data_IF_316769243978
#
_entry.id   IF_316769243978
#
_cell.length_a   1.000
_cell.length_b   1.000
_cell.length_c   1.000
_cell.angle_alpha   90.00
_cell.angle_beta   90.00
_cell.angle_gamma   90.00
#
_symmetry.space_group_name_H-M   'P 1'
#
loop_
_entity.id
_entity.type
_entity.pdbx_description
1 polymer ?
#
# COMPACT_ATOMS: atom_id res chain seq x y z
N UNK A 1 32.68 -64.80 -24.92
CA UNK A 1 33.70 -63.37 -23.62
C UNK A 1 33.30 -62.47 -24.67
N UNK A 2 32.41 -61.97 -24.17
CA UNK A 2 31.36 -60.58 -23.94
C UNK A 2 32.25 -59.41 -22.85
N UNK A 3 32.94 -58.54 -23.39
CA UNK A 3 33.53 -57.28 -22.24
C UNK A 3 32.45 -56.45 -21.76
N UNK A 4 32.45 -56.49 -20.34
CA UNK A 4 31.61 -55.50 -19.17
C UNK A 4 31.93 -53.97 -19.63
N UNK A 5 31.22 -53.24 -20.04
CA UNK A 5 31.54 -51.80 -20.14
C UNK A 5 31.67 -51.63 -18.72
N UNK A 6 31.99 -50.64 -18.09
CA UNK A 6 31.64 -49.94 -17.00
C UNK A 6 31.51 -48.55 -17.56
N UNK A 7 29.99 -48.26 -16.92
CA UNK A 7 29.32 -46.50 -16.60
C UNK A 7 29.26 -45.71 -15.70
N UNK A 8 30.92 -45.58 -15.35
CA UNK A 8 30.95 -44.73 -14.54
C UNK A 8 29.46 -43.44 -14.49
N UNK A 9 29.01 -42.91 -13.66
CA UNK A 9 27.71 -42.36 -13.07
C UNK A 9 29.18 -41.25 -12.35
N UNK A 10 28.91 -40.01 -13.16
CA UNK A 10 29.20 -38.39 -12.47
C UNK A 10 27.96 -38.12 -11.54
N UNK A 11 27.88 -38.16 -10.65
CA UNK A 11 27.31 -37.49 -9.71
C UNK A 11 27.80 -35.97 -9.75
N UNK A 12 26.66 -34.83 -9.97
CA UNK A 12 27.33 -33.64 -10.11
C UNK A 12 26.39 -32.86 -8.60
N UNK A 13 27.28 -32.72 -7.48
CA UNK A 13 26.79 -32.45 -6.45
C UNK A 13 26.64 -30.51 -6.70
N UNK A 14 24.97 -30.37 -6.45
CA UNK A 14 24.35 -28.75 -6.63
C UNK A 14 25.00 -28.29 -5.30
N UNK A 15 25.92 -27.30 -5.37
CA UNK A 15 26.16 -26.82 -4.13
C UNK A 15 25.17 -25.45 -4.30
N UNK A 16 24.02 -25.67 -3.48
CA UNK A 16 22.85 -24.78 -2.86
C UNK A 16 23.69 -23.88 -2.38
N UNK A 17 24.07 -22.69 -2.80
CA UNK A 17 24.14 -21.34 -1.97
C UNK A 17 23.64 -20.69 -1.17
N UNK A 18 23.52 -20.85 0.17
CA UNK A 18 22.57 -19.94 1.09
C UNK A 18 22.01 -18.49 0.75
N UNK A 19 20.96 -17.96 0.23
CA UNK A 19 20.41 -16.98 -0.14
C UNK A 19 20.84 -16.32 1.59
N UNK A 20 21.28 -15.41 1.55
CA UNK A 20 21.78 -14.82 2.71
C UNK A 20 20.26 -13.84 2.25
N UNK A 21 19.40 -14.66 3.49
CA UNK A 21 18.12 -13.25 3.54
C UNK A 21 18.49 -12.72 4.29
N UNK A 22 18.36 -11.24 3.73
CA UNK A 22 18.45 -9.98 4.76
C UNK A 22 17.53 -9.82 5.27
N UNK A 23 17.59 -10.35 6.80
CA UNK A 23 16.00 -9.81 7.61
C UNK A 23 15.88 -8.67 7.25
N UNK A 24 14.75 -8.46 7.36
CA UNK A 24 14.65 -7.00 6.44
C UNK A 24 14.31 -6.21 8.06
N UNK A 25 14.55 -5.21 8.46
CA UNK A 25 14.34 -4.84 9.50
C UNK A 25 13.26 -3.60 9.83
N UNK A 26 11.85 -3.89 10.32
CA UNK A 26 11.41 -2.76 10.14
C UNK A 26 11.39 -1.70 11.32
N UNK A 27 12.43 -1.96 12.07
CA UNK A 27 12.81 -0.96 13.73
C UNK A 27 13.79 0.25 12.97
N UNK A 28 13.93 0.34 11.64
CA UNK A 28 15.12 0.92 11.09
C UNK A 28 14.46 1.74 9.61
N UNK A 29 14.29 3.07 9.56
CA UNK A 29 14.17 3.81 8.30
C UNK A 29 15.40 4.07 7.76
N UNK A 30 15.30 3.75 6.33
CA UNK A 30 16.93 4.05 5.33
C UNK A 30 16.26 4.94 5.30
N UNK A 31 17.99 6.01 4.26
CA UNK A 31 17.74 7.28 3.86
C UNK A 31 16.36 7.10 2.71
N UNK A 32 16.45 6.35 1.87
CA UNK A 32 15.20 6.49 0.81
C UNK A 32 13.70 6.35 1.55
N UNK A 33 13.40 5.54 2.65
CA UNK A 33 12.30 5.66 3.15
C UNK A 33 12.19 6.87 3.95
N UNK A 34 13.23 7.31 4.85
CA UNK A 34 12.92 9.03 5.06
C UNK A 34 12.65 10.04 4.21
N UNK A 35 13.18 9.79 2.52
CA UNK A 35 12.82 10.61 1.97
C UNK A 35 11.30 10.29 1.41
N UNK A 36 10.85 9.34 1.36
CA UNK A 36 9.67 9.01 0.77
C UNK A 36 8.85 9.37 2.25
N UNK A 37 8.79 9.54 3.68
CA UNK A 37 8.34 10.05 4.52
C UNK A 37 8.17 11.50 4.35
N UNK A 38 8.90 12.05 3.96
CA UNK A 38 9.13 13.27 4.01
C UNK A 38 8.26 14.04 2.20
N UNK A 39 8.22 13.11 1.48
CA UNK A 39 7.34 13.43 0.12
C UNK A 39 5.95 12.93 0.76
N UNK A 40 5.34 11.96 1.79
CA UNK A 40 4.33 11.74 1.88
C UNK A 40 3.79 13.14 3.04
N UNK A 41 4.45 13.60 3.92
CA UNK A 41 4.38 14.53 4.28
C UNK A 41 4.06 16.03 3.45
N UNK A 42 5.00 15.55 2.44
CA UNK A 42 4.49 17.31 1.40
C UNK A 42 3.16 17.24 1.14
N UNK A 43 2.47 16.53 1.15
CA UNK A 43 1.16 16.53 0.38
C UNK A 43 0.25 16.48 1.54
N UNK A 44 0.36 17.30 2.64
CA UNK A 44 0.01 18.10 3.57
C UNK A 44 -1.97 17.72 4.09
N UNK A 45 -1.85 15.71 4.21
CA UNK A 45 -3.31 15.09 4.12
C UNK A 45 -4.44 15.81 5.44
N UNK A 46 -3.76 16.18 6.23
CA UNK A 46 -4.93 16.37 7.39
C UNK A 46 -5.06 17.82 7.09
N UNK A 47 -5.34 18.78 6.31
CA UNK A 47 -5.75 19.98 6.00
C UNK A 47 -5.78 20.19 4.47
N UNK A 48 -6.20 18.53 4.00
CA UNK A 48 -6.58 18.78 2.26
C UNK A 48 -7.23 17.02 2.51
N UNK A 49 -8.23 17.15 1.25
CA UNK A 49 -8.77 15.86 0.87
C UNK A 49 -9.81 15.36 2.20
N UNK A 50 -10.34 16.76 2.74
CA UNK A 50 -11.01 16.69 3.55
C UNK A 50 -12.73 16.25 3.35
N UNK A 51 -12.43 14.77 4.34
CA UNK A 51 -14.15 14.41 4.27
C UNK A 51 -15.61 15.56 4.54
N UNK A 52 -15.57 15.03 3.08
CA UNK A 52 -17.42 15.41 2.55
C UNK A 52 -17.47 16.74 2.16
N UNK A 53 -16.48 17.71 1.71
CA UNK A 53 -15.65 18.80 0.76
C UNK A 53 -15.85 18.15 -0.47
N UNK A 54 -15.91 19.06 -1.37
CA UNK A 54 -16.03 18.68 -2.55
C UNK A 54 -14.67 18.85 -2.96
N UNK A 55 -13.54 18.09 -3.53
CA UNK A 55 -12.42 18.34 -3.75
C UNK A 55 -12.09 18.35 -5.42
N UNK A 56 -10.90 19.13 -5.81
CA UNK A 56 -9.87 18.49 -7.13
C UNK A 56 -8.98 17.38 -6.39
N UNK A 57 -9.06 16.65 -7.08
CA UNK A 57 -8.29 14.74 -6.72
C UNK A 57 -7.37 14.81 -6.55
N UNK A 58 -6.44 15.63 -7.30
CA UNK A 58 -5.43 15.49 -7.58
C UNK A 58 -3.51 16.48 -6.35
N UNK A 59 -5.02 17.68 -5.93
CA UNK A 59 -4.05 18.69 -4.99
C UNK A 59 -5.35 18.55 -3.43
N UNK A 60 -6.30 17.95 -3.60
CA UNK A 60 -7.04 17.79 -2.40
C UNK A 60 -7.21 18.91 -1.89
N UNK A 61 -7.29 20.35 -2.67
CA UNK A 61 -8.21 21.44 -2.26
C UNK A 61 -9.48 21.42 -2.33
N UNK A 62 -10.26 22.26 -1.75
CA UNK A 62 -11.72 22.68 -2.27
C UNK A 62 -11.74 22.97 -3.78
N UNK A 63 -12.46 22.41 -4.80
CA UNK A 63 -13.05 22.46 -6.05
C UNK A 63 -14.03 23.63 -6.45
N UNK A 64 -14.41 24.83 -5.66
CA UNK A 64 -14.99 26.34 -5.36
C UNK A 64 -16.80 25.43 -5.27
N UNK A 65 -17.01 24.61 -5.12
CA UNK A 65 -18.40 24.08 -4.90
C UNK A 65 -18.74 24.20 -3.18
N UNK A 66 -19.75 25.17 -3.04
CA UNK A 66 -19.83 25.10 -1.69
C UNK A 66 -20.86 24.13 -0.79
N UNK A 67 -21.47 23.56 -1.49
CA UNK A 67 -22.53 22.44 -1.10
C UNK A 67 -21.33 20.75 -0.71
N UNK A 68 -21.84 20.55 0.50
CA UNK A 68 -20.88 19.69 1.03
C UNK A 68 -21.33 18.45 0.70
N UNK A 69 -20.91 17.01 -0.08
CA UNK A 69 -21.58 15.76 -0.33
C UNK A 69 -22.27 15.19 0.75
N UNK A 70 -23.15 14.81 0.35
CA UNK A 70 -24.34 14.03 1.54
C UNK A 70 -23.85 12.90 2.00
N UNK A 71 -23.63 12.44 2.93
CA UNK A 71 -23.54 11.12 3.70
C UNK A 71 -22.01 11.51 4.12
N UNK A 72 -21.34 10.17 4.18
CA UNK A 72 -20.04 9.87 4.45
C UNK A 72 -18.97 9.73 3.37
N UNK A 73 -18.54 10.77 3.17
CA UNK A 73 -17.59 11.11 1.34
C UNK A 73 -16.13 11.21 1.82
N UNK A 74 -15.33 9.97 2.21
CA UNK A 74 -13.88 10.03 2.30
C UNK A 74 -13.37 10.11 0.94
N UNK A 75 -12.12 10.49 0.84
CA UNK A 75 -11.35 10.58 -0.31
C UNK A 75 -9.86 9.87 -0.27
N UNK A 76 -10.04 8.40 0.69
CA UNK A 76 -8.57 7.93 0.29
C UNK A 76 -8.16 7.11 -0.62
N UNK A 77 -8.78 6.98 -1.44
CA UNK A 77 -8.99 6.64 -3.47
C UNK A 77 -7.86 7.53 -4.19
N UNK A 78 -9.03 9.13 -3.38
CA UNK A 78 -8.32 9.99 -4.35
C UNK A 78 -6.80 10.74 -3.67
N UNK A 79 -6.80 10.66 -2.81
CA UNK A 79 -5.39 10.95 -2.02
C UNK A 79 -4.07 10.07 -2.22
N UNK A 80 -4.48 8.10 -2.38
CA UNK A 80 -3.48 7.37 -3.28
C UNK A 80 -2.84 7.93 -4.06
N UNK A 81 -4.48 7.64 -5.31
CA UNK A 81 -4.34 8.32 -6.62
C UNK A 81 -2.77 9.34 -7.11
N UNK A 82 -3.15 10.22 -6.41
CA UNK A 82 -2.51 11.84 -6.59
C UNK A 82 -1.14 11.33 -6.16
N UNK A 83 -0.90 10.68 -5.12
CA UNK A 83 0.45 10.38 -4.21
C UNK A 83 1.54 9.66 -5.50
N UNK A 84 0.48 8.43 -6.21
CA UNK A 84 1.21 7.58 -6.50
C UNK A 84 1.23 8.49 -8.26
N UNK A 85 0.41 9.28 -8.56
CA UNK A 85 0.24 10.10 -9.48
C UNK A 85 2.19 11.54 -9.51
N UNK A 86 2.26 12.01 -8.60
CA UNK A 86 3.30 12.34 -8.46
C UNK A 86 4.91 11.76 -8.89
N UNK A 87 4.58 10.37 -8.02
CA UNK A 87 5.63 9.53 -8.24
C UNK A 87 5.84 9.18 -9.80
N UNK A 88 5.02 9.14 -10.17
CA UNK A 88 5.13 8.44 -11.35
C UNK A 88 4.89 7.10 -11.83
N UNK A 89 3.60 6.73 -10.57
CA UNK A 89 3.40 5.50 -10.19
C UNK A 89 1.62 5.43 -11.07
N UNK A 90 1.27 4.63 -11.63
CA UNK A 90 -0.12 4.39 -11.86
C UNK A 90 -0.78 3.83 -11.04
N UNK A 91 -2.11 4.15 -10.76
CA UNK A 91 -3.04 3.07 -10.44
C UNK A 91 -4.50 3.97 -10.38
N UNK A 92 -5.57 3.21 -10.46
CA UNK A 92 -6.95 4.02 -10.90
C UNK A 92 -7.32 5.15 -10.61
N UNK A 93 -7.66 6.20 -11.12
CA UNK A 93 -7.92 7.73 -10.67
C UNK A 93 -8.82 7.95 -12.16
N UNK A 94 -9.04 9.53 -11.58
CA UNK A 94 -10.24 9.99 -12.40
C UNK A 94 -8.85 10.84 -13.53
N UNK A 95 -9.38 10.81 -14.70
CA UNK A 95 -10.59 10.90 -15.05
C UNK A 95 -11.54 9.80 -15.89
N UNK A 96 -9.99 8.72 -15.54
CA UNK A 96 -10.16 7.11 -16.24
C UNK A 96 -11.02 6.78 -15.35
N UNK A 97 -11.33 6.01 -14.54
CA UNK A 97 -12.29 6.29 -13.16
C UNK A 97 -12.79 7.08 -12.10
N UNK A 98 -14.40 7.11 -12.23
CA UNK A 98 -15.22 7.86 -11.27
C UNK A 98 -14.41 7.31 -10.06
N UNK A 99 -14.66 8.46 -8.65
CA UNK A 99 -14.63 8.58 -7.36
C UNK A 99 -15.46 7.61 -6.35
N UNK A 100 -16.52 7.73 -7.39
CA UNK A 100 -17.87 6.82 -6.35
C UNK A 100 -17.06 5.06 -6.62
N UNK A 101 -16.74 4.76 -5.30
CA UNK A 101 -16.44 2.91 -5.32
C UNK A 101 -15.08 2.89 -5.43
N UNK A 102 -14.28 3.94 -5.61
CA UNK A 102 -12.85 3.96 -6.26
C UNK A 102 -12.09 3.00 -5.55
N UNK A 103 -11.84 3.48 -4.52
CA UNK A 103 -11.48 2.10 -3.31
C UNK A 103 -11.74 0.73 -3.70
N UNK A 104 -12.99 -0.06 -3.51
CA UNK A 104 -12.77 -1.25 -3.89
C UNK A 104 -12.46 -1.92 -5.59
N UNK A 105 -12.50 -0.67 -6.34
CA UNK A 105 -12.11 -0.69 -8.01
C UNK A 105 -10.63 -0.83 -7.56
N UNK A 106 -9.69 0.09 -7.05
CA UNK A 106 -8.49 0.08 -7.17
C UNK A 106 -8.55 -1.10 -6.26
N UNK A 107 -8.94 -1.92 -5.33
CA UNK A 107 -8.45 -2.91 -4.62
C UNK A 107 -8.44 -4.00 -5.86
N UNK A 108 -9.38 -4.67 -6.15
CA UNK A 108 -10.02 -5.51 -7.62
C UNK A 108 -8.66 -5.51 -8.36
N UNK A 109 -8.37 -4.05 -9.17
CA UNK A 109 -7.31 -3.87 -10.18
C UNK A 109 -5.98 -4.00 -9.19
N UNK A 110 -5.47 -3.56 -8.39
CA UNK A 110 -4.33 -4.33 -7.60
C UNK A 110 -4.20 -5.55 -7.51
N UNK A 111 -5.54 -6.68 -7.38
CA UNK A 111 -5.31 -7.89 -7.19
C UNK A 111 -5.09 -8.27 -8.39
N UNK A 112 -5.75 -7.98 -9.49
CA UNK A 112 -5.58 -8.54 -10.97
C UNK A 112 -4.46 -7.67 -11.63
N UNK A 113 -5.05 -6.70 -12.88
CA UNK A 113 -4.24 -6.15 -13.42
C UNK A 113 -3.18 -4.98 -13.21
N UNK A 114 -3.39 -4.77 -11.98
CA UNK A 114 -2.16 -4.10 -11.40
C UNK A 114 -0.68 -4.04 -11.42
N UNK A 115 -0.53 -5.69 -11.40
CA UNK A 115 1.04 -6.70 -11.86
C UNK A 115 1.21 -5.83 -12.95
N UNK A 116 0.28 -5.68 -14.12
CA UNK A 116 1.01 -5.45 -15.37
C UNK A 116 1.47 -4.34 -15.47
N UNK A 117 0.73 -2.95 -14.24
CA UNK A 117 1.51 -1.88 -13.77
C UNK A 117 2.92 -1.76 -13.15
N UNK A 118 3.33 -3.04 -12.83
CA UNK A 118 4.19 -2.88 -11.79
C UNK A 118 4.01 -3.79 -10.24
N UNK A 119 2.79 -3.59 -9.79
CA UNK A 119 2.27 -3.52 -8.55
C UNK A 119 2.57 -4.84 -8.21
N UNK A 120 2.66 -5.67 -7.03
CA UNK A 120 3.21 -6.81 -6.88
C UNK A 120 2.46 -7.13 -5.00
N UNK A 121 1.68 -8.02 -5.05
CA UNK A 121 1.14 -8.53 -3.75
C UNK A 121 2.50 -8.50 -2.67
N UNK A 122 2.00 -8.09 -1.48
CA UNK A 122 2.60 -7.87 -0.19
C UNK A 122 2.22 -9.09 1.01
N UNK A 123 3.01 -10.25 1.21
CA UNK A 123 2.92 -11.45 2.06
C UNK A 123 2.42 -11.25 3.58
N UNK A 124 2.82 -9.90 3.98
CA UNK A 124 2.43 -9.40 5.31
C UNK A 124 2.65 -8.17 5.90
N UNK A 125 1.87 -7.85 6.91
CA UNK A 125 1.71 -6.35 7.28
C UNK A 125 3.47 -5.84 7.58
N UNK A 126 4.16 -6.90 8.56
CA UNK A 126 5.45 -7.08 8.37
C UNK A 126 6.28 -6.58 7.61
N UNK A 127 6.29 -7.27 6.45
CA UNK A 127 6.48 -7.14 4.98
C UNK A 127 6.28 -6.01 4.72
N UNK A 128 5.30 -5.76 4.66
CA UNK A 128 5.20 -4.36 4.15
C UNK A 128 5.22 -2.70 4.96
N UNK A 129 5.87 -2.53 6.09
CA UNK A 129 6.27 -1.86 7.33
C UNK A 129 7.87 -1.90 6.43
N UNK A 130 8.42 -3.47 6.12
CA UNK A 130 9.67 -3.20 5.93
C UNK A 130 9.88 -2.56 4.37
N UNK A 131 9.15 -3.09 3.42
CA UNK A 131 9.48 -2.54 2.32
C UNK A 131 9.48 -0.97 2.16
N UNK A 132 8.26 -0.48 2.73
CA UNK A 132 7.86 0.78 3.33
C UNK A 132 9.23 2.02 3.68
N UNK A 133 9.67 1.15 4.62
CA UNK A 133 11.06 1.47 5.76
C UNK A 133 12.53 1.69 4.57
N UNK A 134 12.09 0.42 3.26
CA UNK A 134 13.22 0.59 2.47
C UNK A 134 13.32 1.53 1.40
N UNK A 135 12.24 2.33 1.49
CA UNK A 135 11.55 3.19 0.41
C UNK A 135 10.67 3.07 -0.94
N UNK A 136 10.08 1.59 -0.45
CA UNK A 136 9.24 1.23 -1.57
C UNK A 136 7.95 1.77 -1.36
N UNK A 137 6.87 2.03 -2.82
CA UNK A 137 5.82 3.18 -2.44
C UNK A 137 4.89 1.24 -1.75
N UNK A 138 4.33 1.02 -0.83
CA UNK A 138 3.36 0.16 -0.15
C UNK A 138 1.85 0.62 0.18
N UNK A 139 0.35 0.30 -0.41
CA UNK A 139 -0.58 0.63 -0.77
C UNK A 139 -0.90 -1.01 0.64
N UNK A 140 -1.85 -0.35 1.67
CA UNK A 140 -3.04 -1.33 2.20
C UNK A 140 -4.35 -0.88 1.81
N UNK A 141 -5.28 -1.69 1.32
CA UNK A 141 -6.34 -1.85 0.89
C UNK A 141 -7.31 -2.83 1.40
N UNK A 142 -8.16 -2.51 1.65
CA UNK A 142 -9.68 -3.20 1.92
C UNK A 142 -11.00 -3.12 0.78
N UNK A 143 -11.00 -4.04 0.43
CA UNK A 143 -12.64 -4.33 -0.72
C UNK A 143 -13.81 -4.50 0.57
N UNK A 144 -14.50 -3.62 0.70
CA UNK A 144 -15.88 -3.84 1.29
C UNK A 144 -16.78 -5.21 1.16
N UNK A 145 -17.38 -5.62 1.85
CA UNK A 145 -18.19 -7.18 1.59
C UNK A 145 -19.40 -6.59 0.82
N UNK A 146 -20.14 -5.51 0.85
CA UNK A 146 -20.58 -4.58 0.40
C UNK A 146 -20.58 -4.24 -1.40
N UNK A 147 -21.16 -4.14 -1.97
CA UNK A 147 -21.00 -4.03 -3.26
C UNK A 147 -21.18 -2.55 -3.57
N UNK A 148 -22.10 -2.04 -2.37
CA UNK A 148 -22.80 -0.75 -2.92
C UNK A 148 -22.33 0.18 -1.43
N UNK A 149 -21.05 -0.33 -0.64
CA UNK A 149 -20.06 0.62 -0.21
C UNK A 149 -18.86 0.63 -0.37
N UNK A 150 -18.27 2.13 0.17
CA UNK A 150 -16.38 1.76 -0.21
C UNK A 150 -15.86 0.96 0.79
N UNK A 151 -15.02 0.58 0.17
CA UNK A 151 -13.49 -0.16 1.08
C UNK A 151 -12.80 1.39 1.40
N UNK A 152 -11.76 1.03 1.73
CA UNK A 152 -10.53 1.92 2.56
C UNK A 152 -9.44 1.50 1.70
N UNK A 153 -8.47 2.63 1.21
CA UNK A 153 -7.10 2.47 0.69
C UNK A 153 -6.20 3.26 1.67
N UNK A 154 -5.14 3.10 2.05
CA UNK A 154 -3.88 4.14 2.40
C UNK A 154 -2.59 3.63 2.21
N UNK A 155 -1.59 4.59 2.42
CA UNK A 155 -0.17 4.27 1.76
C UNK A 155 0.54 3.96 3.26
N UNK A 156 1.36 2.85 3.31
CA UNK A 156 2.10 2.61 4.51
C UNK A 156 3.31 3.54 4.69
N UNK A 157 3.19 4.18 5.63
CA UNK A 157 3.86 4.93 5.76
C UNK A 157 5.69 4.45 6.31
N UNK A 158 6.45 5.18 5.86
CA UNK A 158 7.57 4.88 6.72
C UNK A 158 7.45 5.07 8.44
N UNK A 159 8.23 4.31 9.04
CA UNK A 159 8.52 4.54 10.46
C UNK A 159 8.93 3.50 11.18
N UNK A 160 9.76 3.79 12.23
CA UNK A 160 10.71 2.72 13.02
C UNK A 160 9.58 2.09 13.52
N UNK A 161 9.05 1.29 13.73
CA UNK A 161 8.17 0.16 14.58
C UNK A 161 8.24 -1.27 14.69
N UNK A 162 8.10 -1.41 16.25
CA UNK A 162 9.18 -3.51 16.56
C UNK A 162 7.94 -4.41 15.49
N UNK A 163 8.49 -5.40 15.65
CA UNK A 163 7.94 -6.62 14.75
C UNK A 163 6.17 -7.19 15.98
N UNK A 164 6.42 -6.91 17.26
CA UNK A 164 5.03 -6.87 17.86
C UNK A 164 4.31 -6.01 17.89
N UNK A 165 4.94 -4.64 17.85
CA UNK A 165 3.83 -3.25 17.50
C UNK A 165 3.07 -3.48 16.16
N UNK A 166 3.92 -4.45 15.39
CA UNK A 166 2.82 -4.20 14.01
C UNK A 166 1.69 -5.34 14.21
N UNK A 167 2.68 -6.48 15.10
CA UNK A 167 1.63 -7.67 15.02
C UNK A 167 0.53 -7.45 15.79
N UNK A 168 0.72 -6.83 16.91
CA UNK A 168 -0.97 -6.25 17.45
C UNK A 168 -1.51 -4.93 16.67
N UNK A 169 -1.31 -4.09 16.54
CA UNK A 169 -2.03 -3.22 15.70
C UNK A 169 -1.80 -2.33 14.10
N UNK A 170 -1.09 -3.20 13.38
CA UNK A 170 -0.52 -3.49 11.82
C UNK A 170 0.51 -2.34 11.49
N UNK A 171 0.63 -2.31 10.25
CA UNK A 171 2.28 -0.92 9.88
C UNK A 171 1.19 0.36 10.16
N UNK A 172 2.22 1.27 9.99
CA UNK A 172 1.96 2.52 10.38
C UNK A 172 1.45 2.75 8.83
N UNK A 173 0.33 3.75 8.78
CA UNK A 173 -0.29 4.35 7.14
C UNK A 173 -0.73 5.96 7.61
N UNK A 174 -0.60 6.72 6.33
CA UNK A 174 -1.12 7.89 6.06
C UNK A 174 -2.66 7.94 5.09
N UNK A 175 -3.53 8.32 5.58
CA UNK A 175 -4.64 7.88 4.62
C UNK A 175 -5.42 9.49 4.74
N UNK A 176 -5.99 10.05 3.91
CA UNK A 176 -7.65 10.78 3.77
C UNK A 176 -9.11 9.77 3.79
N UNK A 177 -9.12 9.26 5.02
CA UNK A 177 -10.20 8.55 5.83
C UNK A 177 -11.59 9.78 6.31
N UNK A 178 -12.33 9.34 7.25
CA UNK A 178 -13.18 10.06 7.80
C UNK A 178 -12.49 10.70 8.68
N UNK A 179 -11.26 10.66 9.23
CA UNK A 179 -10.46 11.31 9.96
C UNK A 179 -9.25 11.23 9.30
N UNK A 180 -8.72 12.46 8.76
CA UNK A 180 -7.07 12.24 7.63
C UNK A 180 -6.05 12.47 8.45
N UNK A 181 -5.19 11.47 8.62
CA UNK A 181 -3.62 11.10 9.39
C UNK A 181 -2.36 11.18 8.55
N UNK A 182 -1.83 12.15 9.05
CA UNK A 182 -0.13 11.80 8.56
C UNK A 182 0.45 10.22 8.93
N UNK A 183 0.26 9.81 10.05
CA UNK A 183 0.73 8.65 10.47
C UNK A 183 -0.53 8.20 11.53
N UNK A 184 -0.81 7.08 11.40
CA UNK A 184 -1.59 5.99 12.62
C UNK A 184 -1.46 4.72 12.30
N UNK A 185 -1.64 3.81 13.28
CA UNK A 185 -1.24 2.49 13.19
C UNK A 185 -2.59 1.34 12.08
N UNK A 186 -2.63 0.63 11.17
CA UNK A 186 -3.57 0.14 10.73
C UNK A 186 -4.81 -0.29 10.87
N UNK A 187 -4.43 -0.67 12.15
CA UNK A 187 -5.97 -1.32 12.85
C UNK A 187 -6.73 0.16 13.13
N UNK A 188 -6.54 1.83 13.54
CA UNK A 188 -7.12 2.56 13.58
C UNK A 188 -7.48 3.19 12.36
N UNK A 189 -6.44 3.00 11.99
CA UNK A 189 -6.83 4.09 9.61
C UNK A 189 -8.06 3.10 9.34
N UNK A 190 -8.34 1.85 9.47
CA UNK A 190 -9.56 0.60 9.14
C UNK A 190 -10.39 0.34 10.07
N UNK A 191 -10.33 1.33 11.39
CA UNK A 191 -11.32 1.33 12.01
C UNK A 191 -13.41 1.42 11.87
N UNK A 192 -12.94 2.16 10.93
CA UNK A 192 -14.67 2.24 10.31
C UNK A 192 -15.24 1.41 9.54
N UNK A 193 -14.11 -0.05 9.50
CA UNK A 193 -14.49 -1.42 8.67
C UNK A 193 -14.39 -2.58 8.93
N UNK A 194 -14.90 -2.59 10.17
CA UNK A 194 -14.59 -3.98 10.80
C UNK A 194 -14.12 -5.12 10.59
N UNK A 195 -14.41 -5.35 9.66
CA UNK A 195 -13.71 -6.73 8.56
C UNK A 195 -12.17 -6.06 8.76
N UNK A 196 -12.31 -5.49 8.18
CA UNK A 196 -10.59 -4.98 7.62
C UNK A 196 -9.88 -5.53 8.48
N UNK A 197 -9.80 -5.18 9.58
CA UNK A 197 -8.85 -5.91 10.93
C UNK A 197 -8.97 -7.12 11.46
N UNK A 198 -10.31 -6.92 12.17
CA UNK A 198 -10.94 -8.05 13.21
C UNK A 198 -10.82 -8.85 11.84
N UNK A 199 -10.97 -9.48 10.45
CA UNK A 199 -11.06 -10.60 10.21
C UNK A 199 -9.70 -10.75 9.34
N UNK A 200 -8.88 -9.44 8.90
CA UNK A 200 -7.41 -9.78 8.73
C UNK A 200 -7.64 -9.81 7.18
N UNK A 201 -8.62 -8.59 6.59
CA UNK A 201 -8.56 -8.28 5.19
C UNK A 201 -8.05 -7.28 4.72
N UNK A 202 -6.81 -6.93 5.37
CA UNK A 202 -5.94 -5.62 4.78
C UNK A 202 -5.02 -6.41 3.59
N UNK A 203 -5.56 -6.35 2.69
CA UNK A 203 -4.41 -6.68 1.44
C UNK A 203 -3.28 -5.52 1.23
N UNK A 204 -2.10 -6.13 0.84
CA UNK A 204 -0.67 -5.24 0.75
C UNK A 204 -0.78 -5.28 -0.61
N UNK A 205 -0.07 -4.11 -1.18
CA UNK A 205 0.85 -3.80 -2.50
C UNK A 205 1.62 -3.08 -2.42
N UNK A 206 2.91 -3.54 -3.53
CA UNK A 206 4.24 -2.71 -3.37
C UNK A 206 4.19 -2.56 -4.87
N UNK A 207 5.30 -1.13 -4.92
CA UNK A 207 5.57 -0.75 -6.35
C UNK A 207 7.10 0.43 -5.96
N UNK A 208 8.31 -0.43 -6.96
CA UNK A 208 9.21 0.37 -6.96
C UNK A 208 8.83 1.51 -7.63
N UNK A 209 9.80 2.61 -6.56
CA UNK A 209 9.96 3.83 -7.38
C UNK A 209 11.04 4.02 -8.19
N UNK A 210 10.69 4.58 -9.06
CA UNK A 210 11.84 4.51 -10.64
C UNK A 210 12.84 6.03 -10.06
N UNK A 211 13.89 5.61 -10.38
CA UNK A 211 15.27 6.83 -10.53
C UNK A 211 15.94 6.91 -9.07
N UNK A 212 15.24 5.92 -7.86
CA UNK A 212 16.43 6.37 -6.55
C UNK A 212 17.13 5.22 -6.18
#
# INVERSE_FOLDING_TARGET
MVPFVRMLALAAALLAAPALGFAADATTVSPKGQKLAQELDSMGVESKWIAGAHIDWETGLPDGRPERMPGRHTHCSAFVAAFAKKLGIYVLRPPEHGQVLLANAQNEWLAGDGAAAGWRPVASALEAQTLANSGVLVLASYHNHRDDKPGHIAIVRPAATTPEAIAAVGPMVIQAGSVNSASIPAKDGFAGHVHAWRDNEIDYYAHEIAGE
#
